data_IF_247277954286
#
_entry.id   IF_247277954286
#
_cell.length_a   1.000
_cell.length_b   1.000
_cell.length_c   1.000
_cell.angle_alpha   90.00
_cell.angle_beta   90.00
_cell.angle_gamma   90.00
#
_symmetry.space_group_name_H-M   'P 1'
#
loop_
_entity.id
_entity.type
_entity.pdbx_description
1 polymer ?
#
# COMPACT_ATOMS: atom_id res chain seq x y z
N UNK A 1 -3.19 -26.99 -13.99
CA UNK A 1 -3.80 -26.70 -13.04
C UNK A 1 -4.86 -24.77 -12.97
N UNK A 2 -6.08 -24.63 -12.82
CA UNK A 2 -6.49 -23.05 -12.67
C UNK A 2 -5.45 -22.46 -11.57
N UNK A 3 -5.02 -21.45 -12.46
CA UNK A 3 -4.04 -20.25 -11.42
C UNK A 3 -5.15 -19.76 -10.61
N UNK A 4 -5.17 -19.64 -9.18
CA UNK A 4 -6.43 -18.84 -8.13
C UNK A 4 -5.46 -17.62 -7.64
N UNK A 5 -5.98 -16.55 -7.55
CA UNK A 5 -5.52 -14.93 -7.23
C UNK A 5 -6.79 -15.02 -6.54
N UNK A 6 -6.30 -14.74 -4.88
CA UNK A 6 -8.05 -14.11 -4.04
C UNK A 6 -7.99 -12.59 -4.39
N UNK A 7 -6.96 -12.00 -4.76
CA UNK A 7 -6.72 -10.24 -4.54
C UNK A 7 -5.06 -10.44 -3.55
N UNK A 8 -5.11 -9.07 -3.47
CA UNK A 8 -4.09 -8.34 -2.38
C UNK A 8 -4.74 -8.43 -0.96
N UNK A 9 -4.47 -9.49 0.00
CA UNK A 9 -4.67 -9.65 1.15
C UNK A 9 -3.84 -8.86 2.04
N UNK A 10 -3.08 -8.65 2.51
CA UNK A 10 -2.07 -7.35 3.10
C UNK A 10 -0.67 -6.65 2.55
N UNK A 11 -0.30 -5.89 3.33
CA UNK A 11 0.77 -5.32 2.78
C UNK A 11 1.43 -5.14 4.41
N UNK A 12 2.89 -5.75 4.12
CA UNK A 12 3.51 -5.42 5.67
C UNK A 12 4.44 -4.17 5.63
N UNK A 13 4.20 -3.68 7.18
CA UNK A 13 5.03 -2.38 7.39
C UNK A 13 5.34 -2.70 8.87
N UNK A 14 7.14 -2.22 8.66
CA UNK A 14 7.76 -2.18 10.22
C UNK A 14 7.44 -1.07 11.02
N UNK A 15 7.36 -1.11 11.98
CA UNK A 15 7.03 -0.21 13.23
C UNK A 15 8.19 -0.32 14.55
N UNK A 16 8.63 1.00 15.17
CA UNK A 16 8.77 0.49 16.49
C UNK A 16 7.82 0.12 17.23
N UNK A 17 7.06 0.42 17.05
CA UNK A 17 5.55 0.03 18.37
C UNK A 17 4.15 -0.73 17.73
N UNK A 18 3.94 -2.06 17.86
CA UNK A 18 3.06 -2.46 16.68
C UNK A 18 1.46 -1.78 17.47
N UNK A 19 1.49 -1.87 18.52
CA UNK A 19 0.17 -1.55 19.28
C UNK A 19 -0.71 0.13 19.01
N UNK A 20 0.91 1.40 19.04
CA UNK A 20 0.47 2.16 19.02
C UNK A 20 0.60 2.34 16.98
N UNK A 21 1.17 2.19 16.06
CA UNK A 21 1.23 2.11 15.21
C UNK A 21 -0.42 1.23 15.17
N UNK A 22 -0.99 0.12 15.07
CA UNK A 22 -2.33 -0.38 14.83
C UNK A 22 -3.38 0.34 15.58
N UNK A 23 -3.05 1.07 16.34
CA UNK A 23 -4.69 2.01 17.04
C UNK A 23 -4.39 3.39 16.46
N UNK A 24 -3.51 3.38 15.14
CA UNK A 24 -3.16 5.02 14.38
C UNK A 24 -4.16 4.23 13.24
N UNK A 25 -3.60 2.75 12.91
CA UNK A 25 -4.72 2.48 11.66
C UNK A 25 -6.03 1.96 11.95
N UNK A 26 -6.18 1.80 13.23
CA UNK A 26 -7.62 1.76 13.48
C UNK A 26 -8.29 3.19 12.95
N UNK A 27 -7.49 4.35 13.60
CA UNK A 27 -8.30 5.16 13.57
C UNK A 27 -8.26 5.86 12.52
N UNK A 28 -6.87 6.09 11.31
CA UNK A 28 -7.37 5.97 10.56
C UNK A 28 -7.95 5.91 9.38
N UNK A 29 -7.94 4.52 9.15
CA UNK A 29 -8.50 3.19 8.32
C UNK A 29 -9.61 1.94 8.76
N UNK A 30 -10.03 2.02 10.15
CA UNK A 30 -10.95 1.23 10.42
C UNK A 30 -10.14 0.02 10.25
N UNK A 31 -8.82 -0.37 10.11
CA UNK A 31 -8.12 -1.40 10.39
C UNK A 31 -8.36 -1.94 11.72
N UNK A 32 -9.23 -3.01 12.10
CA UNK A 32 -9.62 -3.06 13.41
C UNK A 32 -9.83 -4.61 13.50
N UNK A 33 -10.31 -5.95 12.76
CA UNK A 33 -10.05 -7.04 12.87
C UNK A 33 -9.09 -7.82 12.62
N UNK A 34 -8.36 -7.96 14.22
CA UNK A 34 -7.64 -8.83 14.23
C UNK A 34 -7.54 -10.44 13.61
N UNK A 35 -6.62 -10.43 12.74
CA UNK A 35 -6.69 -11.80 12.47
C UNK A 35 -5.47 -12.86 13.55
N UNK A 36 -4.62 -12.31 13.40
CA UNK A 36 -3.63 -13.23 14.63
C UNK A 36 -2.69 -11.53 15.35
N UNK A 37 -2.40 -12.25 16.04
CA UNK A 37 -1.30 -11.27 16.99
C UNK A 37 -0.13 -12.19 17.44
N UNK A 38 0.67 -11.86 17.12
CA UNK A 38 2.00 -13.19 17.94
C UNK A 38 3.30 -12.38 18.64
N UNK A 39 4.02 -13.17 19.25
CA UNK A 39 5.53 -13.04 19.45
C UNK A 39 6.40 -14.04 19.12
N UNK A 40 7.19 -14.27 18.10
CA UNK A 40 7.93 -15.07 17.48
C UNK A 40 9.37 -15.05 17.58
N UNK A 41 10.40 -16.22 16.83
CA UNK A 41 11.36 -15.93 16.28
C UNK A 41 11.59 -15.64 14.85
N UNK A 42 12.10 -14.70 14.50
CA UNK A 42 11.99 -14.16 13.14
C UNK A 42 13.35 -14.94 12.09
N UNK A 43 13.12 -16.43 12.14
CA UNK A 43 14.14 -17.09 11.75
C UNK A 43 14.51 -17.37 10.24
N UNK A 44 13.48 -16.51 9.61
CA UNK A 44 13.59 -16.77 8.15
C UNK A 44 13.87 -15.33 7.74
N UNK A 45 13.96 -14.52 8.50
CA UNK A 45 14.66 -13.10 8.20
C UNK A 45 15.62 -12.77 8.03
N UNK A 46 16.41 -13.95 8.73
CA UNK A 46 18.35 -13.45 8.87
C UNK A 46 19.31 -12.93 7.83
N UNK A 47 18.55 -13.77 6.16
CA UNK A 47 18.98 -12.85 5.18
C UNK A 47 19.03 -11.22 5.24
N UNK A 48 18.19 -10.66 6.30
CA UNK A 48 17.93 -9.06 6.06
C UNK A 48 18.13 -8.61 7.58
N UNK A 49 18.77 -9.23 8.09
CA UNK A 49 19.43 -8.86 9.85
C UNK A 49 20.67 -9.72 9.89
N UNK A 50 21.82 -9.67 8.90
CA UNK A 50 23.15 -9.90 8.93
C UNK A 50 23.47 -11.36 9.00
N UNK A 51 22.44 -12.59 9.06
CA UNK A 51 22.87 -13.39 9.68
C UNK A 51 22.10 -13.89 10.93
N UNK A 52 22.12 -13.14 11.64
CA UNK A 52 21.25 -13.33 12.75
C UNK A 52 19.44 -13.29 12.93
N UNK A 53 19.16 -14.22 13.74
CA UNK A 53 17.51 -14.37 14.49
C UNK A 53 17.47 -13.62 15.60
N UNK A 54 16.43 -12.86 14.99
CA UNK A 54 15.98 -11.81 16.07
C UNK A 54 14.12 -12.32 16.25
N UNK A 55 13.88 -11.73 17.49
CA UNK A 55 12.96 -11.97 17.88
C UNK A 55 11.52 -10.57 17.46
N UNK A 56 10.89 -10.99 17.04
CA UNK A 56 9.31 -9.98 16.21
C UNK A 56 8.61 -9.81 17.43
N UNK A 57 7.46 -8.98 17.62
CA UNK A 57 6.00 -9.00 17.52
C UNK A 57 5.36 -8.47 16.05
N UNK A 58 4.12 -9.47 15.84
CA UNK A 58 3.68 -9.15 14.68
C UNK A 58 2.02 -8.98 14.93
N UNK A 59 1.68 -8.40 14.56
CA UNK A 59 -0.31 -8.69 13.85
C UNK A 59 -0.71 -8.06 12.79
N UNK A 60 -1.18 -9.21 12.45
CA UNK A 60 -2.19 -9.50 10.87
C UNK A 60 -3.93 -8.47 11.41
N UNK A 61 -4.14 -7.43 10.69
CA UNK A 61 -5.51 -6.75 11.10
C UNK A 61 -5.75 -6.34 9.76
N UNK A 62 -7.28 -7.01 9.23
CA UNK A 62 -8.13 -6.43 8.50
C UNK A 62 -8.96 -5.22 8.85
N UNK A 63 -9.75 -4.81 7.58
CA UNK A 63 -11.30 -4.34 7.49
C UNK A 63 -12.32 -5.29 7.21
N UNK A 64 -12.99 -5.08 8.08
CA UNK A 64 -14.20 -6.18 7.57
C UNK A 64 -14.98 -5.70 6.85
N UNK A 65 -15.39 -4.50 6.06
CA UNK A 65 -15.98 -3.57 5.00
C UNK A 65 -15.09 -4.05 3.97
N UNK A 66 -14.05 -3.78 3.60
CA UNK A 66 -12.90 -3.39 2.50
C UNK A 66 -11.92 -4.79 2.57
N UNK A 67 -11.73 -5.53 3.42
CA UNK A 67 -11.29 -6.94 2.97
C UNK A 67 -10.25 -6.98 3.87
N UNK A 68 -9.19 -6.44 3.19
CA UNK A 68 -7.46 -6.80 3.06
C UNK A 68 -7.04 -5.53 4.40
N UNK A 69 -5.73 -5.54 4.99
CA UNK A 69 -5.50 -4.90 5.84
C UNK A 69 -4.24 -4.96 6.02
N UNK A 70 -3.10 -4.62 7.11
CA UNK A 70 -1.92 -4.45 7.02
C UNK A 70 -1.17 -5.66 8.33
N UNK A 71 -0.09 -6.33 7.70
CA UNK A 71 0.68 -6.85 9.09
C UNK A 71 1.73 -5.87 9.12
N UNK A 72 1.57 -5.89 10.56
CA UNK A 72 2.37 -4.67 11.04
C UNK A 72 3.48 -5.27 12.10
N UNK A 73 4.46 -5.27 11.77
CA UNK A 73 5.76 -5.71 12.01
C UNK A 73 6.89 -4.85 13.01
N UNK A 74 6.81 -5.91 14.09
CA UNK A 74 8.11 -4.84 14.90
C UNK A 74 9.08 -6.21 15.31
N UNK A 75 10.58 -5.72 15.39
CA UNK A 75 11.87 -6.42 15.85
C UNK A 75 11.26 -6.02 17.58
N UNK A 76 11.80 -7.00 18.23
CA UNK A 76 11.71 -7.03 19.95
C UNK A 76 12.93 -7.38 20.14
N UNK A 77 14.06 -7.85 19.81
CA UNK A 77 14.95 -8.31 20.14
C UNK A 77 16.60 -7.38 20.24
N UNK A 78 15.94 -6.30 19.06
CA UNK A 78 16.59 -4.98 18.30
C UNK A 78 15.71 -3.80 18.43
N UNK A 79 16.80 -2.72 18.62
CA UNK A 79 15.91 -1.27 18.75
C UNK A 79 15.74 -1.64 16.90
N UNK A 80 14.59 -0.85 16.64
CA UNK A 80 14.32 -0.79 14.99
C UNK A 80 14.94 0.47 14.52
N UNK A 81 15.50 0.22 13.55
CA UNK A 81 16.28 1.32 12.88
C UNK A 81 15.23 1.93 11.76
N UNK A 82 15.71 3.65 11.78
CA UNK A 82 14.67 4.04 10.71
C UNK A 82 15.54 3.89 9.11
N UNK A 83 15.34 4.13 7.98
CA UNK A 83 15.59 3.68 6.87
C UNK A 83 16.67 5.16 7.12
N UNK A 84 17.94 4.79 6.27
CA UNK A 84 18.83 5.54 6.06
C UNK A 84 18.93 7.00 5.07
N UNK A 85 17.49 6.62 4.43
CA UNK A 85 17.38 7.65 3.33
C UNK A 85 16.16 7.92 3.33
N UNK A 86 15.51 8.96 2.90
CA UNK A 86 14.21 9.21 3.09
C UNK A 86 14.07 8.91 1.27
N UNK A 87 12.83 7.79 1.64
CA UNK A 87 12.61 7.17 0.21
C UNK A 87 11.50 8.34 -0.66
N UNK A 88 11.39 7.69 -1.69
CA UNK A 88 10.95 8.87 -2.76
C UNK A 88 10.20 7.87 -3.73
N UNK A 89 9.07 8.72 -4.63
CA UNK A 89 8.52 7.99 -5.83
C UNK A 89 9.96 7.64 -6.89
N UNK A 90 9.62 6.23 -6.82
CA UNK A 90 10.18 6.37 -7.98
C UNK A 90 11.61 5.14 -7.39
N UNK A 91 11.49 4.82 -5.98
CA UNK A 91 12.82 4.12 -5.58
C UNK A 91 12.06 3.18 -5.68
N UNK A 92 13.20 1.60 -6.11
CA UNK A 92 12.58 0.20 -6.22
C UNK A 92 12.19 -0.25 -4.87
N UNK A 93 10.75 -0.56 -5.15
CA UNK A 93 9.79 -1.68 -4.31
C UNK A 93 8.41 -1.20 -3.77
N UNK A 94 7.81 -1.10 -2.64
CA UNK A 94 6.84 -0.43 -2.18
C UNK A 94 6.94 1.00 -1.66
N UNK A 95 6.57 1.78 -2.39
CA UNK A 95 6.49 3.25 -2.02
C UNK A 95 4.93 3.94 -1.44
N UNK A 96 4.00 3.63 -1.78
CA UNK A 96 2.67 3.63 -1.54
C UNK A 96 1.69 2.66 -1.27
N UNK A 97 1.31 2.44 -0.29
CA UNK A 97 0.28 1.49 0.15
C UNK A 97 -1.67 2.32 -0.18
N UNK A 98 -2.09 1.52 -1.27
CA UNK A 98 -3.44 2.22 -1.41
C UNK A 98 -4.73 1.62 -0.65
N UNK A 99 -5.35 2.23 0.26
CA UNK A 99 -6.74 2.01 0.80
C UNK A 99 -7.81 2.51 0.12
N UNK A 100 -8.91 1.68 0.40
CA UNK A 100 -9.89 1.86 -0.24
C UNK A 100 -10.86 3.06 0.07
N UNK A 101 -11.77 3.67 -0.45
CA UNK A 101 -12.35 4.53 0.30
C UNK A 101 -14.04 5.02 -0.30
N UNK A 102 -15.08 5.08 0.25
CA UNK A 102 -16.28 4.76 -0.46
C UNK A 102 -16.51 6.16 -1.30
N UNK A 103 -15.94 7.49 -0.94
CA UNK A 103 -15.81 8.42 -1.59
C UNK A 103 -14.32 9.45 -0.83
N UNK A 104 -13.86 9.87 -1.56
CA UNK A 104 -12.84 10.79 -1.30
C UNK A 104 -12.92 12.11 -0.46
N UNK A 105 -14.19 12.66 -0.83
CA UNK A 105 -14.25 13.99 0.08
C UNK A 105 -14.68 13.58 1.21
N UNK A 106 -15.64 12.96 1.38
CA UNK A 106 -15.92 12.34 2.77
C UNK A 106 -14.76 11.99 3.44
N UNK A 107 -14.34 10.98 3.34
CA UNK A 107 -13.21 10.67 3.54
C UNK A 107 -12.24 11.63 4.55
N UNK A 108 -11.68 12.59 3.01
CA UNK A 108 -10.29 13.29 3.62
C UNK A 108 -11.19 14.56 4.56
N UNK A 109 -12.47 15.33 4.91
CA UNK A 109 -13.18 15.47 5.57
C UNK A 109 -13.11 15.04 6.72
N UNK A 110 -13.38 13.55 6.98
CA UNK A 110 -13.96 12.67 8.40
C UNK A 110 -11.92 12.70 8.72
N UNK A 111 -10.86 12.39 8.08
CA UNK A 111 -9.31 12.79 8.49
C UNK A 111 -9.23 13.97 9.16
N UNK A 112 -9.15 15.00 8.56
CA UNK A 112 -9.23 16.51 9.30
C UNK A 112 -10.05 16.32 10.40
N UNK A 113 -11.44 16.07 10.69
CA UNK A 113 -11.83 15.73 11.83
C UNK A 113 -11.44 15.15 12.83
N UNK A 114 -10.87 14.42 12.63
CA UNK A 114 -10.26 13.08 13.39
C UNK A 114 -8.66 13.47 13.48
N UNK A 115 -8.10 14.64 12.95
CA UNK A 115 -6.76 15.27 13.36
C UNK A 115 -5.59 14.01 12.60
N UNK A 116 -6.22 14.06 11.48
CA UNK A 116 -5.48 13.13 10.59
C UNK A 116 -4.72 13.86 9.46
N UNK A 117 -4.10 14.54 8.98
CA UNK A 117 -3.24 15.17 7.77
C UNK A 117 -3.30 14.60 7.00
N UNK A 118 -3.87 15.45 5.85
CA UNK A 118 -3.57 14.80 4.28
C UNK A 118 -2.52 15.37 3.79
N UNK A 119 -1.91 15.12 2.66
CA UNK A 119 -1.22 15.72 1.77
C UNK A 119 -1.43 16.53 1.04
N UNK A 120 -2.08 17.17 1.20
CA UNK A 120 -2.61 18.35 -0.33
C UNK A 120 -4.22 17.68 -0.86
N UNK A 121 -4.97 18.29 -1.56
CA UNK A 121 -6.12 17.72 -1.35
C UNK A 121 -6.59 16.90 -2.39
N UNK A 122 -7.91 16.58 -2.20
CA UNK A 122 -8.20 15.29 -3.47
C UNK A 122 -8.20 15.73 -4.49
N UNK A 123 -8.04 14.91 -5.56
CA UNK A 123 -7.61 14.73 -7.02
C UNK A 123 -8.24 13.76 -7.53
N UNK A 124 -9.19 14.08 -8.68
CA UNK A 124 -9.98 13.17 -9.66
C UNK A 124 -8.84 12.55 -10.42
N UNK A 125 -9.38 11.19 -11.12
CA UNK A 125 -8.53 10.54 -11.88
C UNK A 125 -8.85 10.37 -13.56
N UNK A 126 -8.26 9.87 -14.17
CA UNK A 126 -8.91 10.20 -15.82
C UNK A 126 -10.08 8.36 -15.72
N UNK A 127 -10.47 8.24 -14.96
CA UNK A 127 -11.72 7.37 -14.78
C UNK A 127 -12.85 7.73 -13.82
N UNK A 128 -12.67 8.91 -13.53
CA UNK A 128 -13.37 9.63 -12.51
C UNK A 128 -13.49 9.25 -11.11
N UNK A 129 -13.12 8.39 -10.73
CA UNK A 129 -12.49 8.18 -9.19
C UNK A 129 -11.64 8.92 -8.44
N UNK A 130 -11.98 9.84 -7.25
CA UNK A 130 -10.78 10.69 -6.38
C UNK A 130 -10.32 9.77 -5.63
N UNK A 131 -9.13 10.90 -5.39
CA UNK A 131 -8.11 10.00 -4.56
C UNK A 131 -7.27 11.37 -3.62
N UNK A 132 -6.61 10.91 -2.24
CA UNK A 132 -5.98 11.77 -2.11
C UNK A 132 -4.47 10.66 -1.32
N UNK A 133 -3.50 11.71 -0.77
CA UNK A 133 -2.28 11.56 0.38
C UNK A 133 -2.55 11.34 1.48
N UNK A 134 -1.62 11.06 2.41
CA UNK A 134 -1.48 11.01 3.59
C UNK A 134 0.04 10.16 4.21
N UNK A 135 0.60 10.69 5.11
CA UNK A 135 1.77 10.20 5.93
C UNK A 135 1.14 9.47 7.17
N UNK A 136 1.53 8.71 7.55
CA UNK A 136 1.86 7.84 8.96
C UNK A 136 2.32 8.89 10.39
N UNK A 137 2.57 8.29 11.04
CA UNK A 137 3.38 9.23 12.41
C UNK A 137 5.10 8.31 11.65
N UNK A 138 4.92 7.26 11.22
CA UNK A 138 6.41 6.90 10.69
C UNK A 138 6.57 7.33 9.58
N UNK A 139 6.20 7.95 8.79
CA UNK A 139 6.62 8.52 7.92
C UNK A 139 6.04 7.95 6.44
N UNK A 140 5.83 6.89 6.35
CA UNK A 140 4.53 6.13 5.30
C UNK A 140 3.88 6.21 4.70
N UNK A 141 3.87 6.43 3.26
CA UNK A 141 2.72 7.35 2.48
C UNK A 141 1.86 6.23 1.88
N UNK A 142 0.51 6.60 1.89
CA UNK A 142 -1.02 5.80 1.58
C UNK A 142 -1.49 7.00 0.87
N UNK A 143 -1.96 6.05 -0.25
CA UNK A 143 -3.35 6.44 -1.00
C UNK A 143 -4.91 6.13 -0.63
N UNK A 144 -5.59 7.01 -0.82
CA UNK A 144 -6.83 6.93 -0.10
C UNK A 144 -7.48 6.99 -1.93
N UNK A 145 -8.06 6.25 -2.07
CA UNK A 145 -8.47 5.73 -3.72
C UNK A 145 -10.19 5.47 -3.96
N UNK A 146 -10.86 6.08 -4.17
CA UNK A 146 -12.32 5.64 -4.35
C UNK A 146 -12.49 4.02 -5.25
N UNK A 147 -13.08 3.19 -4.58
CA UNK A 147 -13.33 1.78 -4.80
C UNK A 147 -14.89 1.55 -4.83
N UNK A 148 -15.31 1.00 -6.39
CA UNK A 148 -16.84 0.62 -5.98
C UNK A 148 -16.96 -1.47 -5.41
N UNK A 149 -15.60 -1.78 -4.50
CA UNK A 149 -15.56 -3.56 -4.84
C UNK A 149 -15.70 -3.85 -2.92
N UNK A 150 -16.26 -3.62 -2.33
CA UNK A 150 -16.77 -3.78 -0.87
C UNK A 150 -17.24 -5.35 -0.60
N UNK A 151 -16.74 -5.61 0.51
CA UNK A 151 -17.53 -6.82 1.40
C UNK A 151 -18.80 -6.89 1.83
N UNK A 152 -18.09 -5.92 2.54
CA UNK A 152 -19.62 -5.46 3.43
C UNK A 152 -19.41 -4.17 3.67
N UNK A 153 -20.71 -3.63 5.19
CA UNK A 153 -20.57 -2.05 5.24
C UNK A 153 -19.67 -1.34 5.45
N UNK A 154 -19.40 -0.58 5.43
CA UNK A 154 -18.12 0.56 5.41
C UNK A 154 -18.49 2.15 5.59
N UNK A 155 -17.96 2.60 6.87
CA UNK A 155 -18.65 4.32 7.34
C UNK A 155 -17.93 4.72 5.95
N UNK A 156 -16.49 5.22 5.70
CA UNK A 156 -15.90 6.02 5.21
C UNK A 156 -14.87 5.11 3.81
N UNK A 157 -14.11 4.26 4.69
CA UNK A 157 -13.16 3.33 4.04
C UNK A 157 -12.44 2.67 4.66
N UNK A 158 -11.40 1.89 4.17
CA UNK A 158 -10.77 0.64 4.52
C UNK A 158 -10.06 -0.45 4.20
N UNK A 159 -9.13 -1.08 4.22
CA UNK A 159 -9.21 -2.62 3.56
C UNK A 159 -8.12 -1.75 2.34
N UNK A 160 -6.84 -2.69 2.34
CA UNK A 160 -6.16 -2.80 1.50
C UNK A 160 -6.37 -2.54 -0.60
N UNK A 161 -6.19 -1.67 -0.94
CA UNK A 161 -6.88 -2.12 -2.20
C UNK A 161 -5.74 -1.53 -3.59
N UNK A 162 -4.63 -1.67 -3.02
CA UNK A 162 -3.23 -1.81 -3.90
C UNK A 162 -1.97 -1.34 -3.34
N UNK A 163 -1.19 -1.15 -4.03
CA UNK A 163 0.24 -0.36 -3.78
C UNK A 163 1.14 0.26 -5.33
N UNK A 164 1.78 1.62 -5.24
CA UNK A 164 2.18 1.91 -6.18
C UNK A 164 3.70 1.60 -5.60
N UNK A 165 4.15 0.93 -6.80
CA UNK A 165 5.50 -0.06 -6.89
C UNK A 165 6.66 1.05 -7.54
N UNK A 166 7.59 1.38 -7.21
CA UNK A 166 9.23 1.35 -7.77
C UNK A 166 9.50 0.71 -8.72
N UNK A 167 9.67 0.65 -9.46
CA UNK A 167 10.21 -0.70 -10.88
C UNK A 167 11.29 -0.11 -11.66
N UNK A 168 12.09 -0.48 -11.94
CA UNK A 168 13.83 -0.32 -12.77
C UNK A 168 13.14 -0.88 -14.33
N UNK A 169 12.22 -1.57 -14.62
CA UNK A 169 11.64 -1.80 -16.15
C UNK A 169 10.31 -1.91 -15.67
N UNK A 170 9.75 -1.11 -16.72
CA UNK A 170 8.00 -0.84 -16.44
C UNK A 170 7.40 -2.03 -17.56
N UNK A 171 8.14 -2.44 -18.74
CA UNK A 171 7.55 -3.27 -19.42
C UNK A 171 7.70 -4.88 -18.97
N UNK A 172 8.51 -5.04 -18.10
CA UNK A 172 9.01 -6.38 -17.40
C UNK A 172 7.60 -6.31 -16.05
N UNK A 173 7.74 -5.77 -15.73
CA UNK A 173 6.91 -5.85 -14.22
C UNK A 173 5.66 -5.44 -15.06
N UNK A 174 5.12 -5.19 -16.15
CA UNK A 174 3.89 -4.97 -16.44
C UNK A 174 3.40 -6.54 -17.17
N UNK A 175 4.36 -7.18 -17.92
CA UNK A 175 4.62 -8.07 -18.13
C UNK A 175 3.97 -9.24 -16.86
N UNK A 176 5.44 -9.69 -15.73
CA UNK A 176 5.01 -10.06 -15.04
C UNK A 176 3.74 -9.95 -14.11
N UNK A 177 2.87 -8.84 -13.93
CA UNK A 177 1.40 -8.44 -13.50
C UNK A 177 0.50 -8.99 -14.25
N UNK A 178 0.75 -8.99 -15.46
CA UNK A 178 -0.23 -9.04 -16.51
C UNK A 178 -0.50 -11.30 -16.45
N UNK A 179 0.78 -11.48 -16.64
CA UNK A 179 0.67 -13.25 -17.47
C UNK A 179 0.92 -13.91 -16.33
N UNK A 180 1.08 -13.37 -14.53
CA UNK A 180 1.84 -14.09 -14.16
C UNK A 180 0.26 -14.04 -12.80
N UNK A 181 -0.11 -12.58 -12.50
CA UNK A 181 -1.06 -12.33 -11.77
C UNK A 181 -2.58 -11.80 -12.00
N UNK A 182 -2.10 -12.17 -13.16
CA UNK A 182 -3.79 -11.05 -13.81
C UNK A 182 -4.15 -10.20 -14.01
N UNK A 183 -3.29 -9.00 -13.84
CA UNK A 183 -3.11 -7.51 -13.70
C UNK A 183 -3.17 -6.80 -15.18
N UNK A 184 -4.27 -7.76 -16.05
CA UNK A 184 -3.91 -7.57 -17.44
C UNK A 184 -4.71 -5.99 -18.17
N UNK A 185 -5.66 -5.56 -17.59
CA UNK A 185 -6.48 -4.15 -17.94
C UNK A 185 -5.43 -3.03 -17.58
N UNK A 186 -4.85 -1.79 -18.64
CA UNK A 186 -4.37 -1.00 -18.27
C UNK A 186 -5.22 0.20 -17.82
N UNK A 187 -5.48 0.99 -16.88
CA UNK A 187 -6.34 1.95 -16.63
C UNK A 187 -5.57 3.31 -16.74
N UNK A 188 -4.66 3.23 -16.42
CA UNK A 188 -4.11 4.35 -16.77
C UNK A 188 -2.52 4.14 -17.20
N UNK A 189 -2.00 4.66 -18.32
CA UNK A 189 -0.40 4.96 -18.83
C UNK A 189 0.06 6.22 -19.28
N UNK A 190 0.36 6.92 -18.04
CA UNK A 190 0.67 8.60 -18.55
C UNK A 190 2.30 9.00 -18.33
N UNK A 191 2.79 9.71 -19.07
CA UNK A 191 4.29 10.49 -18.63
C UNK A 191 4.08 11.71 -18.71
N UNK A 192 5.16 12.53 -17.53
CA UNK A 192 5.32 13.71 -17.49
C UNK A 192 5.02 14.01 -15.57
N UNK A 193 5.03 15.40 -15.12
CA UNK A 193 5.04 15.88 -14.80
C UNK A 193 3.34 15.60 -13.70
N UNK A 194 3.19 14.86 -12.23
CA UNK A 194 1.95 14.62 -12.20
C UNK A 194 1.48 15.21 -10.71
N UNK A 195 0.51 16.53 -11.07
CA UNK A 195 0.25 17.21 -10.57
C UNK A 195 -0.49 16.91 -8.72
N UNK A 196 -0.94 15.04 -9.10
CA UNK A 196 -1.53 14.47 -7.54
C UNK A 196 0.16 14.28 -6.88
N UNK A 197 0.97 13.88 -7.69
CA UNK A 197 2.47 13.90 -6.76
C UNK A 197 2.94 15.13 -5.86
N UNK A 198 2.75 16.16 -6.40
CA UNK A 198 3.61 17.17 -5.90
C UNK A 198 3.83 17.44 -4.54
N UNK A 199 2.77 16.51 -3.89
CA UNK A 199 2.89 16.96 -2.25
C UNK A 199 3.85 15.53 -1.93
N UNK A 200 4.20 14.37 -2.89
CA UNK A 200 4.79 13.42 -1.83
C UNK A 200 6.54 13.48 -2.02
N UNK A 201 7.40 13.08 -1.58
CA UNK A 201 8.74 12.48 -1.44
C UNK A 201 8.95 12.40 -3.34
N UNK A 202 9.85 13.26 -3.72
CA UNK A 202 9.98 13.24 -5.22
C UNK A 202 9.11 13.43 -6.51
N UNK A 203 7.94 14.35 -5.39
CA UNK A 203 6.90 14.13 -6.42
C UNK A 203 6.59 15.34 -7.78
N UNK A 204 7.63 16.00 -7.43
CA UNK A 204 7.66 17.24 -8.49
C UNK A 204 8.12 16.89 -9.52
N UNK A 205 8.79 15.85 -9.99
CA UNK A 205 9.94 15.30 -10.82
C UNK A 205 8.69 14.48 -12.07
N UNK A 206 9.00 14.63 -13.14
CA UNK A 206 8.49 14.18 -14.24
C UNK A 206 8.41 12.25 -14.02
N UNK A 207 7.18 11.64 -14.17
CA UNK A 207 7.45 10.13 -14.35
C UNK A 207 6.00 9.60 -15.36
N UNK A 208 6.39 8.59 -15.70
CA UNK A 208 5.67 7.47 -16.54
C UNK A 208 4.80 6.40 -15.42
N UNK A 209 3.40 7.13 -15.26
CA UNK A 209 2.46 6.23 -14.21
C UNK A 209 1.78 4.94 -14.88
N UNK A 210 2.11 3.76 -14.65
CA UNK A 210 0.84 2.84 -14.92
C UNK A 210 0.21 2.25 -14.15
N UNK A 211 -0.96 1.83 -14.39
CA UNK A 211 -2.07 1.60 -13.22
C UNK A 211 -3.14 0.63 -13.91
N UNK A 212 -2.55 -0.83 -13.03
CA UNK A 212 -3.15 -2.32 -13.60
C UNK A 212 -4.19 -2.54 -12.81
N UNK A 213 -4.93 -2.99 -13.61
CA UNK A 213 -6.22 -3.44 -12.78
C UNK A 213 -6.24 -5.04 -13.55
N UNK A 214 -7.23 -6.35 -12.58
CA UNK A 214 -7.77 -7.27 -13.23
C UNK A 214 -8.59 -6.78 -13.83
N UNK A 215 -9.07 -7.49 -15.76
CA UNK A 215 -10.26 -7.48 -16.23
C UNK A 215 -11.38 -8.70 -15.35
N UNK A 216 -10.93 -9.77 -15.39
CA UNK A 216 -11.61 -11.00 -14.40
C UNK A 216 -11.39 -10.97 -12.89
N UNK A 217 -12.72 -10.95 -12.11
CA UNK A 217 -12.73 -11.36 -10.80
C UNK A 217 -11.76 -12.16 -10.09
N UNK A 218 -11.04 -11.79 -9.24
CA UNK A 218 -10.36 -12.51 -8.44
C UNK A 218 -11.00 -14.03 -8.16
N UNK A 219 -10.16 -15.53 -7.64
CA UNK A 219 -10.68 -16.47 -7.61
C UNK A 219 -10.47 -16.83 -6.46
N UNK A 220 -10.64 -18.05 -5.85
CA UNK A 220 -9.87 -18.71 -4.41
C UNK A 220 -11.91 -18.23 -3.15
N UNK A 221 -10.54 -19.06 -2.09
CA UNK A 221 -11.56 -18.59 -1.01
C UNK A 221 -11.97 -17.22 -0.52
N UNK A 222 -10.71 -16.67 -0.15
CA UNK A 222 -11.15 -14.96 -0.45
C UNK A 222 -11.33 -14.29 -1.32
N UNK A 223 -11.46 -14.41 -2.40
CA UNK A 223 -11.60 -13.46 -3.44
C UNK A 223 -12.61 -12.35 -3.26
N UNK A 224 -13.94 -12.87 -3.17
CA UNK A 224 -15.30 -11.91 -2.53
C UNK A 224 -14.69 -10.94 -1.51
N UNK A 225 -13.97 -11.66 -0.20
CA UNK A 225 -13.21 -10.50 0.84
C UNK A 225 -12.00 -9.21 0.01
N UNK A 226 -11.36 -9.69 -0.76
CA UNK A 226 -10.23 -9.08 -0.59
C UNK A 226 -10.67 -8.30 -2.10
N UNK A 227 -11.29 -8.51 -2.77
CA UNK A 227 -11.55 -8.05 -4.06
C UNK A 227 -10.14 -7.77 -5.47
N UNK A 228 -10.60 -6.84 -6.13
CA UNK A 228 -9.62 -7.26 -7.35
C UNK A 228 -8.43 -6.21 -7.24
N UNK A 229 -8.67 -5.07 -6.55
CA UNK A 229 -6.98 -4.34 -5.94
C UNK A 229 -6.82 -3.72 -7.30
N UNK A 230 -5.46 -2.86 -7.29
CA UNK A 230 -5.02 -2.62 -8.38
C UNK A 230 -3.28 -2.53 -8.01
N UNK A 231 -2.55 -2.27 -8.97
CA UNK A 231 -1.45 -2.23 -8.88
C UNK A 231 -0.46 -1.03 -9.51
N UNK A 232 0.40 0.06 -9.17
CA UNK A 232 0.54 0.90 -10.03
C UNK A 232 1.63 1.04 -10.06
N UNK A 233 3.00 1.06 -11.02
CA UNK A 233 3.91 1.22 -11.47
C UNK A 233 4.58 2.32 -11.82
N UNK A 234 5.75 2.90 -11.51
CA UNK A 234 6.41 3.95 -11.40
C UNK A 234 7.91 3.87 -11.30
N UNK A 235 8.52 4.03 -12.73
CA UNK A 235 10.08 4.10 -13.03
C UNK A 235 10.46 5.51 -12.65
N UNK A 236 11.47 5.36 -12.28
CA UNK A 236 12.55 6.44 -11.71
C UNK A 236 12.87 7.18 -12.86
N UNK A 237 13.32 8.06 -13.24
CA UNK A 237 13.59 8.67 -14.57
C UNK A 237 15.19 8.86 -14.40
N UNK A 238 15.61 9.49 -13.54
CA UNK A 238 16.72 9.93 -12.72
C UNK A 238 16.72 10.96 -11.74
N UNK A 239 17.72 10.80 -10.75
CA UNK A 239 19.10 10.05 -10.95
C UNK A 239 18.47 8.03 -10.22
N UNK A 240 19.42 7.53 -10.54
CA UNK A 240 19.39 6.11 -10.27
C UNK A 240 18.31 5.35 -9.12
N UNK A 241 17.66 4.88 -8.81
CA UNK A 241 16.51 4.49 -8.03
C UNK A 241 17.10 3.83 -6.95
N UNK A 242 17.24 4.46 -5.19
CA UNK A 242 17.33 3.30 -4.61
C UNK A 242 16.49 2.13 -4.16
N UNK A 243 16.91 1.15 -3.75
CA UNK A 243 16.54 -0.04 -3.52
C UNK A 243 16.14 0.24 -2.20
N UNK A 244 14.11 -0.05 -1.84
CA UNK A 244 14.06 0.48 -0.29
C UNK A 244 13.89 -0.64 0.39
N UNK A 245 14.36 -2.17 -0.10
CA UNK A 245 14.69 -3.07 0.57
C UNK A 245 16.13 -3.07 1.42
N UNK A 246 16.97 -2.50 0.42
CA UNK A 246 18.33 -2.48 0.80
C UNK A 246 18.93 -1.17 1.72
N UNK A 247 19.40 -1.54 2.95
CA UNK A 247 19.81 -0.75 3.89
C UNK A 247 21.02 -0.20 3.53
#
# INVERSE_FOLDING_TARGET
MAKHISGIQQIGIGVPDVHKAWAWYRKAFGIDVRMFEEAAEAALMTRYTGGEVHSRHAALALHMGGGAGMEIWQFTSREPQPAKFEGQLGDTGIFICKVKCMDAEAMHAEHARRGIASLGPVHERPDGSKHFYLKDPHGYCFELVESKEWFGPAAYGGGVGGAVLGVSDVEKSMALYRDVLGYDKVVLDETGVQAPFAPLPGGGEGYRRVVLQRSEPTSGAFSKLLGRGEVELVPALDPAPKDLVEE
#
